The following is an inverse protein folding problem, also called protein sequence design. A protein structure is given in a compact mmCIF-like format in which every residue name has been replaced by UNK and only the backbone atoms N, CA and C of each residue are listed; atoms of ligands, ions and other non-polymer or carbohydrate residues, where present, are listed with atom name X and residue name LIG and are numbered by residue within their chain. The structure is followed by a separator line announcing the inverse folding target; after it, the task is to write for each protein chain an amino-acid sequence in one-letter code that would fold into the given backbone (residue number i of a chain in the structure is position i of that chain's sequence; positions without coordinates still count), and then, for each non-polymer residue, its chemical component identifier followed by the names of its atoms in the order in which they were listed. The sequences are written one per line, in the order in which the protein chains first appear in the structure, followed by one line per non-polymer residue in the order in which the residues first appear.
data_IF_239921931374
#
_entry.id   IF_239921931374
#
_cell.length_a   1.000
_cell.length_b   1.000
_cell.length_c   1.000
_cell.angle_alpha   90.00
_cell.angle_beta   90.00
_cell.angle_gamma   90.00
#
_symmetry.space_group_name_H-M   'P 1'
#
loop_
_entity.id
_entity.type
_entity.pdbx_description
1 polymer ?
#
# COMPACT_ATOMS: atom_id res chain seq x y z
N UNK A 1 -4.20 33.39 34.24
CA UNK A 1 -3.57 34.92 34.40
C UNK A 1 -2.46 35.03 33.05
N UNK A 2 -3.94 34.99 31.93
CA UNK A 2 -3.41 35.26 30.44
C UNK A 2 -3.60 36.64 30.22
N UNK A 3 -3.51 37.38 29.43
CA UNK A 3 -4.12 38.05 29.42
C UNK A 3 -4.37 38.26 28.02
N UNK A 4 -6.13 38.59 27.54
CA UNK A 4 -6.45 39.64 26.18
C UNK A 4 -6.02 40.43 25.68
N UNK A 5 -5.22 40.48 24.91
CA UNK A 5 -4.46 41.18 24.02
C UNK A 5 -5.00 41.96 23.24
N UNK A 6 -6.16 43.10 23.17
CA UNK A 6 -6.44 43.85 22.00
C UNK A 6 -5.51 44.30 21.57
N UNK A 7 -5.61 43.91 20.24
CA UNK A 7 -5.14 44.08 19.29
C UNK A 7 -5.58 46.03 18.32
N UNK A 8 -5.05 46.72 18.04
CA UNK A 8 -5.12 47.80 17.98
C UNK A 8 -5.90 48.23 16.57
N UNK A 9 -6.69 49.53 16.32
CA UNK A 9 -6.73 50.39 15.17
C UNK A 9 -7.26 50.07 13.63
N UNK A 10 -8.58 50.48 13.56
CA UNK A 10 -8.87 51.99 12.67
C UNK A 10 -9.89 52.57 12.92
N UNK A 11 -9.24 53.83 13.74
CA UNK A 11 -10.39 55.20 13.95
C UNK A 11 -11.37 55.54 12.97
N UNK A 12 -12.06 55.24 12.72
CA UNK A 12 -13.18 56.45 11.43
C UNK A 12 -14.09 57.22 12.40
N UNK A 13 -13.93 58.69 12.96
CA UNK A 13 -14.97 58.96 13.10
C UNK A 13 -16.21 59.67 12.45
N UNK A 14 -17.50 59.27 12.80
CA UNK A 14 -18.48 60.27 12.57
C UNK A 14 -19.44 59.41 11.81
N UNK A 15 -20.30 58.77 12.50
CA UNK A 15 -21.73 59.41 12.02
C UNK A 15 -22.74 58.33 12.84
N UNK A 16 -24.14 58.22 12.69
CA UNK A 16 -25.05 57.62 13.96
C UNK A 16 -25.26 55.94 13.87
N UNK A 17 -25.22 55.88 14.91
CA UNK A 17 -25.45 54.21 15.13
C UNK A 17 -26.67 53.34 14.45
N UNK A 18 -26.34 52.91 13.22
CA UNK A 18 -26.89 52.28 12.21
C UNK A 18 -27.22 51.20 13.05
N UNK A 19 -28.64 50.44 13.67
CA UNK A 19 -29.10 49.51 14.23
C UNK A 19 -28.16 48.20 13.90
N UNK A 20 -27.98 47.73 14.53
CA UNK A 20 -26.66 46.87 14.78
C UNK A 20 -27.80 45.17 13.94
N UNK A 21 -28.16 44.88 13.08
CA UNK A 21 -28.49 43.75 12.37
C UNK A 21 -28.56 42.73 12.72
N UNK A 22 -28.81 42.39 14.32
CA UNK A 22 -28.79 41.11 14.99
C UNK A 22 -29.43 39.83 14.36
N UNK A 23 -28.74 39.05 14.34
CA UNK A 23 -29.92 37.87 13.54
C UNK A 23 -29.46 36.43 14.58
N UNK A 24 -30.70 35.77 14.61
CA UNK A 24 -30.03 34.71 15.61
C UNK A 24 -30.74 33.58 14.43
N UNK A 25 -29.59 32.55 15.19
CA UNK A 25 -29.71 31.24 13.97
C UNK A 25 -29.42 30.53 14.87
N UNK A 26 -30.58 29.31 14.49
CA UNK A 26 -30.91 27.69 15.69
C UNK A 26 -30.12 26.96 14.40
N UNK A 27 -28.96 26.20 14.49
CA UNK A 27 -28.02 25.17 14.18
C UNK A 27 -28.78 23.86 15.13
N UNK A 28 -29.12 23.17 14.89
CA UNK A 28 -29.50 21.29 15.05
C UNK A 28 -29.93 21.88 16.60
N UNK A 29 -30.75 22.62 16.77
CA UNK A 29 -30.96 22.89 18.40
C UNK A 29 -30.19 24.02 19.04
N UNK A 30 -29.00 24.78 18.93
CA UNK A 30 -27.93 25.40 18.96
C UNK A 30 -28.02 26.98 18.68
N UNK A 31 -28.95 27.80 19.94
CA UNK A 31 -28.78 29.23 19.24
C UNK A 31 -27.35 29.44 19.14
N UNK A 32 -27.57 30.49 18.09
CA UNK A 32 -26.16 31.86 18.11
C UNK A 32 -26.77 33.11 17.68
N UNK A 33 -26.25 33.81 18.48
CA UNK A 33 -26.31 35.28 17.89
C UNK A 33 -25.30 35.94 17.20
N UNK A 34 -26.00 36.28 15.69
CA UNK A 34 -25.00 36.47 15.20
C UNK A 34 -25.03 38.54 14.47
N UNK A 35 -23.85 38.88 13.99
CA UNK A 35 -23.51 40.44 14.11
C UNK A 35 -23.76 40.88 12.38
N UNK A 36 -24.17 41.68 11.75
CA UNK A 36 -24.74 41.74 10.43
C UNK A 36 -23.23 42.51 9.86
N UNK A 37 -22.51 43.23 10.77
CA UNK A 37 -21.46 44.16 10.44
C UNK A 37 -19.93 42.81 10.07
N UNK A 38 -20.04 42.00 11.20
CA UNK A 38 -19.33 40.83 10.88
C UNK A 38 -19.68 39.61 9.63
N UNK A 39 -20.77 39.29 9.35
CA UNK A 39 -21.01 39.16 7.85
C UNK A 39 -20.90 39.12 7.04
N UNK A 40 -21.14 40.79 6.79
CA UNK A 40 -21.13 41.43 6.07
C UNK A 40 -19.45 41.52 5.14
N UNK A 41 -18.32 40.84 6.04
CA UNK A 41 -16.94 40.96 5.31
C UNK A 41 -16.77 40.04 4.39
N UNK A 42 -18.07 39.26 4.52
CA UNK A 42 -17.81 38.40 3.13
C UNK A 42 -19.60 37.67 2.57
N UNK A 43 -19.80 38.66 1.69
CA UNK A 43 -21.25 39.26 1.40
C UNK A 43 -21.25 37.79 0.39
N UNK A 44 -20.84 37.60 -0.34
CA UNK A 44 -20.92 35.99 -0.96
C UNK A 44 -21.93 34.65 -0.12
N UNK A 45 -21.52 34.65 1.19
CA UNK A 45 -21.98 33.60 1.94
C UNK A 45 -23.32 33.86 2.28
N UNK A 46 -23.83 32.54 2.86
CA UNK A 46 -25.23 32.88 2.84
C UNK A 46 -25.91 33.15 3.77
N UNK A 47 -24.80 33.57 5.19
CA UNK A 47 -25.34 34.08 6.51
C UNK A 47 -25.10 35.41 6.16
N UNK A 48 -24.43 36.01 5.09
CA UNK A 48 -24.29 37.46 4.82
C UNK A 48 -25.78 37.83 4.00
N UNK A 49 -26.00 36.76 3.04
CA UNK A 49 -27.13 37.02 2.02
C UNK A 49 -28.74 36.78 3.24
N UNK A 50 -28.76 36.30 4.36
CA UNK A 50 -29.47 35.97 5.66
C UNK A 50 -29.55 37.75 6.22
N UNK A 51 -28.55 38.15 6.46
CA UNK A 51 -28.81 39.15 7.03
C UNK A 51 -29.18 40.86 5.73
N UNK A 52 -29.30 40.33 4.69
CA UNK A 52 -29.80 41.31 3.49
C UNK A 52 -31.00 41.85 3.58
N UNK A 53 -31.52 40.07 3.35
CA UNK A 53 -33.11 39.58 3.68
C UNK A 53 -33.42 39.83 4.61
N UNK A 54 -33.18 39.73 5.72
CA UNK A 54 -33.74 40.56 7.08
C UNK A 54 -34.22 42.12 7.21
N UNK A 55 -33.97 42.86 6.17
CA UNK A 55 -34.30 44.14 5.82
C UNK A 55 -35.23 43.88 4.63
N UNK A 56 -35.99 42.85 3.95
CA UNK A 56 -36.70 42.96 3.11
C UNK A 56 -37.75 42.14 3.14
N UNK A 57 -39.15 42.73 2.67
CA UNK A 57 -40.65 42.28 3.06
C UNK A 57 -40.29 40.42 2.72
N UNK A 58 -41.21 39.86 3.41
CA UNK A 58 -40.90 38.10 2.75
C UNK A 58 -41.94 37.44 1.86
N UNK A 59 -41.35 37.21 0.93
CA UNK A 59 -42.44 36.56 -0.38
C UNK A 59 -41.43 35.09 -0.58
N UNK A 60 -40.55 34.81 -0.38
CA UNK A 60 -39.22 34.13 -0.92
C UNK A 60 -38.08 33.31 0.59
N UNK A 61 -38.58 33.41 1.33
CA UNK A 61 -38.22 32.57 2.93
C UNK A 61 -37.74 31.63 2.65
N UNK A 62 -38.90 30.34 1.78
CA UNK A 62 -38.16 29.00 1.71
C UNK A 62 -36.96 28.45 1.32
N UNK A 63 -36.27 28.80 0.29
CA UNK A 63 -34.71 28.79 -0.01
C UNK A 63 -33.69 28.42 0.82
N UNK A 64 -33.75 29.69 1.95
CA UNK A 64 -32.52 29.95 2.12
C UNK A 64 -32.34 29.26 3.59
N UNK A 65 -33.39 29.26 4.48
CA UNK A 65 -33.13 28.69 6.05
C UNK A 65 -34.29 27.20 5.74
N UNK A 66 -34.67 26.48 6.57
CA UNK A 66 -35.32 25.27 6.82
C UNK A 66 -36.34 25.75 7.20
N UNK A 67 -36.80 26.32 8.57
CA UNK A 67 -37.62 27.04 9.06
C UNK A 67 -37.44 28.55 9.60
N UNK A 68 -38.35 29.19 9.87
CA UNK A 68 -38.38 30.41 10.74
C UNK A 68 -39.28 30.39 11.63
N UNK A 69 -39.23 30.84 12.56
CA UNK A 69 -39.94 31.44 13.51
C UNK A 69 -40.55 32.94 13.76
N UNK A 70 -41.32 33.81 13.61
CA UNK A 70 -41.73 34.82 13.14
C UNK A 70 -42.35 35.33 14.90
N UNK A 71 -42.13 34.52 15.91
CA UNK A 71 -42.46 35.05 17.11
C UNK A 71 -41.06 35.71 17.64
N UNK A 72 -40.20 34.88 17.78
CA UNK A 72 -38.65 34.69 18.26
C UNK A 72 -37.67 34.88 17.29
N UNK A 73 -37.63 35.71 16.38
CA UNK A 73 -37.08 35.89 14.76
C UNK A 73 -36.08 35.08 14.85
N UNK A 74 -36.07 33.66 14.61
CA UNK A 74 -34.97 32.67 14.86
C UNK A 74 -34.98 32.10 13.74
N UNK A 75 -33.87 31.99 12.70
CA UNK A 75 -33.51 30.65 11.68
C UNK A 75 -33.27 29.65 12.12
N UNK A 76 -33.77 28.56 11.88
CA UNK A 76 -33.63 27.13 11.47
C UNK A 76 -33.15 26.64 10.95
N UNK A 77 -31.78 25.98 11.11
CA UNK A 77 -31.05 25.04 9.96
C UNK A 77 -30.95 23.70 10.57
N UNK A 78 -31.11 22.20 10.01
CA UNK A 78 -31.25 21.40 10.34
C UNK A 78 -29.65 20.70 10.24
N UNK A 79 -28.95 21.22 10.89
CA UNK A 79 -27.55 21.06 10.34
C UNK A 79 -26.49 20.62 11.74
N UNK A 80 -25.49 20.36 11.49
CA UNK A 80 -24.43 19.68 12.42
C UNK A 80 -23.94 21.58 13.93
N UNK A 81 -24.74 21.46 14.34
CA UNK A 81 -23.97 22.64 15.24
C UNK A 81 -22.26 22.77 15.76
N UNK A 82 -21.69 21.79 15.55
CA UNK A 82 -19.91 21.36 15.52
C UNK A 82 -19.58 21.84 14.42
N UNK A 83 -19.81 21.17 13.03
CA UNK A 83 -19.02 21.79 11.83
C UNK A 83 -19.58 23.53 11.64
N UNK A 84 -20.50 23.89 12.32
CA UNK A 84 -21.06 25.28 12.33
C UNK A 84 -20.15 26.22 12.83
N UNK A 85 -19.34 25.66 14.02
CA UNK A 85 -18.51 26.34 14.91
C UNK A 85 -17.33 27.07 13.83
N UNK A 86 -17.16 25.92 13.46
CA UNK A 86 -15.48 26.27 12.22
C UNK A 86 -16.10 27.33 11.26
N UNK A 87 -17.39 26.66 10.61
CA UNK A 87 -17.71 28.10 9.32
C UNK A 87 -17.94 29.18 10.48
N UNK A 88 -18.39 29.75 11.36
CA UNK A 88 -18.27 30.85 11.83
C UNK A 88 -16.41 31.37 12.38
N UNK A 89 -15.84 30.69 12.55
CA UNK A 89 -14.54 31.19 12.64
C UNK A 89 -14.33 31.80 11.40
N UNK A 90 -14.03 31.93 10.22
CA UNK A 90 -14.00 32.33 9.07
C UNK A 90 -14.26 34.29 9.49
N UNK A 91 -15.66 34.25 9.77
CA UNK A 91 -15.97 35.76 10.26
C UNK A 91 -15.01 36.57 11.13
N UNK A 92 -14.52 35.24 11.84
CA UNK A 92 -13.50 36.54 12.79
C UNK A 92 -12.08 36.42 12.53
N UNK A 93 -11.74 35.44 11.74
CA UNK A 93 -10.15 35.50 11.99
C UNK A 93 -9.75 34.94 10.50
N UNK A 94 -10.59 34.97 9.34
CA UNK A 94 -10.73 34.84 7.99
C UNK A 94 -9.92 33.58 7.47
N UNK A 95 -10.12 32.78 8.08
CA UNK A 95 -9.44 31.54 7.81
C UNK A 95 -10.40 30.03 8.91
N UNK A 96 -10.51 29.09 8.36
CA UNK A 96 -11.48 28.03 8.81
C UNK A 96 -10.32 26.69 8.85
N UNK A 97 -10.68 26.72 10.27
CA UNK A 97 -10.16 24.98 10.59
C UNK A 97 -11.18 23.74 10.99
N UNK A 98 -10.75 22.53 10.46
CA UNK A 98 -11.98 21.56 10.54
C UNK A 98 -11.22 21.47 12.29
N UNK A 99 -12.61 20.96 12.74
CA UNK A 99 -12.38 20.48 14.58
C UNK A 99 -11.96 18.98 14.20
N UNK A 100 -11.39 18.18 14.99
CA UNK A 100 -10.61 16.80 14.70
C UNK A 100 -11.94 15.70 15.20
N UNK A 101 -12.32 14.54 14.47
CA UNK A 101 -13.28 14.26 14.53
C UNK A 101 -14.45 14.49 13.47
N UNK A 102 -14.89 15.81 13.36
CA UNK A 102 -15.37 16.00 11.44
C UNK A 102 -15.07 15.28 10.30
N UNK A 103 -15.72 14.41 9.85
CA UNK A 103 -15.12 13.76 8.48
C UNK A 103 -15.42 15.10 7.68
N UNK A 104 -14.07 15.34 6.55
CA UNK A 104 -13.63 16.11 5.64
C UNK A 104 -14.57 16.53 4.76
N UNK A 105 -15.47 14.98 4.07
CA UNK A 105 -15.61 15.29 3.28
C UNK A 105 -17.09 15.56 3.76
N UNK A 106 -17.81 15.74 4.66
CA UNK A 106 -18.72 16.14 5.36
C UNK A 106 -18.97 17.67 5.17
N UNK A 107 -17.64 18.19 5.99
CA UNK A 107 -17.35 19.29 6.34
C UNK A 107 -17.20 20.00 5.07
N UNK A 108 -16.97 19.59 3.95
CA UNK A 108 -16.99 20.18 2.59
C UNK A 108 -18.34 20.30 2.38
N UNK A 109 -19.44 19.68 2.15
CA UNK A 109 -20.66 19.45 2.40
C UNK A 109 -21.39 20.73 3.32
N UNK A 110 -20.86 21.11 4.16
CA UNK A 110 -20.97 22.53 5.08
C UNK A 110 -20.41 23.57 4.00
N UNK A 111 -19.28 23.65 3.83
CA UNK A 111 -18.68 24.92 3.41
C UNK A 111 -19.34 25.29 2.02
N UNK A 112 -20.18 24.41 1.49
CA UNK A 112 -20.81 24.21 -0.01
C UNK A 112 -21.84 24.68 0.21
N UNK A 113 -22.50 24.39 1.41
CA UNK A 113 -23.83 24.70 1.76
C UNK A 113 -24.25 25.76 2.49
N UNK A 114 -22.67 26.34 2.98
CA UNK A 114 -22.87 28.22 3.02
C UNK A 114 -22.27 29.24 2.20
N UNK A 115 -22.00 28.32 1.47
CA UNK A 115 -21.23 28.91 0.07
C UNK A 115 -19.99 29.64 0.59
N UNK A 116 -19.51 29.05 1.15
CA UNK A 116 -17.98 29.87 1.61
C UNK A 116 -17.34 28.88 0.61
N UNK A 117 -15.82 29.21 -0.07
CA UNK A 117 -14.82 28.21 -0.85
C UNK A 117 -14.03 27.83 -0.16
N UNK A 118 -13.59 26.80 -0.63
CA UNK A 118 -12.46 25.82 -0.02
C UNK A 118 -11.39 26.24 -0.18
N UNK A 119 -10.79 27.76 -0.86
CA UNK A 119 -9.92 28.70 -0.40
C UNK A 119 -9.70 29.37 0.67
N UNK A 120 -10.60 29.70 1.85
CA UNK A 120 -10.54 29.88 3.02
C UNK A 120 -10.08 28.52 4.52
N UNK A 121 -9.60 27.61 3.45
CA UNK A 121 -9.42 26.21 4.54
C UNK A 121 -7.54 26.76 4.70
N UNK A 122 -7.60 26.92 5.87
CA UNK A 122 -6.22 26.51 6.26
C UNK A 122 -5.24 25.52 5.63
N UNK A 123 -3.89 25.52 5.20
CA UNK A 123 -3.52 24.16 4.69
C UNK A 123 -3.42 23.26 5.45
N UNK A 124 -3.56 23.53 6.84
CA UNK A 124 -3.18 22.25 7.56
C UNK A 124 -4.25 21.21 7.11
N UNK A 125 -5.47 21.54 7.07
CA UNK A 125 -6.91 21.64 6.81
C UNK A 125 -6.81 20.86 5.37
N UNK A 126 -6.25 21.47 4.51
CA UNK A 126 -6.31 21.34 2.85
C UNK A 126 -5.27 20.04 2.90
N UNK A 127 -4.17 19.94 3.80
CA UNK A 127 -3.42 18.42 3.63
C UNK A 127 -4.51 17.67 4.28
N UNK A 128 -5.09 17.93 4.75
CA UNK A 128 -5.72 15.96 5.81
C UNK A 128 -7.19 15.92 4.57
N UNK A 129 -7.51 17.28 4.29
CA UNK A 129 -8.77 16.43 3.15
C UNK A 129 -8.07 16.01 2.14
N UNK A 130 -6.97 16.44 1.54
CA UNK A 130 -6.38 15.62 0.21
C UNK A 130 -5.63 14.67 0.58
N UNK A 131 -5.38 13.67 2.33
CA UNK A 131 -5.32 12.64 2.70
C UNK A 131 -6.47 11.97 2.51
N UNK A 132 -7.37 12.20 2.84
CA UNK A 132 -8.50 11.26 2.72
C UNK A 132 -9.14 11.39 1.61
N UNK A 133 -8.92 12.51 0.12
CA UNK A 133 -9.85 12.30 -0.53
C UNK A 133 -8.90 11.13 -1.26
N UNK A 134 -7.43 11.44 -1.44
CA UNK A 134 -6.81 10.02 -1.60
C UNK A 134 -6.86 8.46 -1.11
N UNK A 135 -7.28 8.39 -0.09
CA UNK A 135 -7.47 8.05 0.62
C UNK A 135 -8.70 6.77 -0.09
N UNK A 136 -9.77 7.65 -0.17
CA UNK A 136 -11.23 7.25 -0.81
C UNK A 136 -10.97 6.73 -2.37
N UNK A 137 -9.79 7.62 -2.95
CA UNK A 137 -9.92 7.67 -4.56
C UNK A 137 -8.84 5.92 -4.53
N UNK A 138 -7.96 5.59 -3.46
CA UNK A 138 -7.52 4.05 -3.33
C UNK A 138 -8.75 3.14 -3.43
N UNK A 139 -9.68 3.50 -2.29
CA UNK A 139 -10.29 2.42 -1.83
C UNK A 139 -11.51 2.47 -3.48
N UNK A 140 -11.76 3.20 -3.80
CA UNK A 140 -12.81 3.28 -5.00
C UNK A 140 -11.82 2.78 -6.10
N UNK A 141 -10.57 3.08 -6.10
CA UNK A 141 -9.84 2.27 -7.26
C UNK A 141 -9.70 0.44 -7.12
N UNK A 142 -9.84 -0.01 -5.26
CA UNK A 142 -9.63 -1.34 -5.48
C UNK A 142 -10.95 -1.59 -5.36
N UNK A 143 -12.00 -1.16 -5.22
CA UNK A 143 -13.49 -1.81 -5.52
C UNK A 143 -13.38 -2.05 -7.07
N UNK A 144 -13.30 -0.90 -7.56
CA UNK A 144 -13.20 -1.22 -9.24
C UNK A 144 -12.58 -2.87 -9.79
N UNK A 145 -11.29 -2.83 -9.07
CA UNK A 145 -10.07 -3.48 -9.21
C UNK A 145 -11.52 -5.46 -9.16
N UNK A 146 -11.83 -5.05 -8.00
CA UNK A 146 -11.86 -6.65 -7.54
C UNK A 146 -13.46 -6.73 -8.04
N UNK A 147 -14.08 -5.72 -8.49
CA UNK A 147 -15.74 -5.96 -9.48
C UNK A 147 -15.38 -5.93 -10.64
N UNK A 148 -14.61 -5.43 -11.32
CA UNK A 148 -14.11 -6.20 -12.56
C UNK A 148 -13.69 -7.15 -12.65
N UNK A 149 -12.96 -8.13 -11.48
CA UNK A 149 -12.44 -9.10 -11.61
C UNK A 149 -13.55 -10.02 -11.08
N UNK A 150 -14.44 -10.02 -10.15
CA UNK A 150 -15.64 -10.47 -10.32
C UNK A 150 -16.70 -11.01 -11.54
N UNK A 151 -16.81 -9.77 -11.96
CA UNK A 151 -17.98 -10.06 -12.81
C UNK A 151 -17.99 -9.63 -14.09
N UNK A 152 -16.28 -9.60 -14.64
CA UNK A 152 -15.65 -9.83 -15.73
C UNK A 152 -16.21 -8.69 -16.85
N UNK A 153 -15.11 -8.13 -17.27
CA UNK A 153 -16.23 -7.17 -18.59
C UNK A 153 -17.33 -7.18 -19.67
N UNK A 154 -18.20 -7.18 -19.52
CA UNK A 154 -19.69 -7.10 -20.12
C UNK A 154 -19.81 -7.29 -21.73
N UNK A 155 -18.40 -5.76 -22.19
CA UNK A 155 -17.97 -6.06 -23.61
C UNK A 155 -16.73 -6.94 -23.66
N UNK A 156 -16.24 -8.35 -22.89
CA UNK A 156 -15.40 -8.72 -23.65
C UNK A 156 -15.96 -9.86 -24.73
N UNK A 157 -15.31 -10.07 -25.64
CA UNK A 157 -15.23 -11.06 -26.65
C UNK A 157 -14.92 -12.56 -26.00
N UNK A 158 -16.06 -13.45 -26.80
CA UNK A 158 -15.70 -14.86 -26.24
C UNK A 158 -13.95 -15.41 -25.77
N UNK A 159 -12.87 -15.08 -26.83
CA UNK A 159 -11.97 -15.42 -26.48
C UNK A 159 -11.28 -14.44 -25.16
N UNK A 160 -11.53 -13.23 -24.64
CA UNK A 160 -11.45 -12.34 -23.93
C UNK A 160 -11.81 -13.12 -22.66
N UNK A 161 -13.41 -13.92 -22.54
CA UNK A 161 -13.41 -14.14 -21.63
C UNK A 161 -13.21 -15.75 -21.15
N UNK A 162 -12.58 -16.36 -21.94
CA UNK A 162 -11.88 -17.36 -21.81
C UNK A 162 -10.16 -17.06 -21.30
N UNK A 163 -9.67 -16.15 -21.73
CA UNK A 163 -8.36 -15.52 -21.08
C UNK A 163 -8.77 -15.53 -19.55
N UNK A 164 -9.58 -14.26 -19.65
CA UNK A 164 -9.64 -14.08 -18.20
C UNK A 164 -9.98 -15.38 -17.40
N UNK A 165 -10.64 -16.03 -17.34
CA UNK A 165 -11.23 -17.23 -17.09
C UNK A 165 -9.63 -18.15 -16.56
N UNK A 166 -9.38 -18.05 -17.61
CA UNK A 166 -7.49 -19.15 -17.24
C UNK A 166 -6.79 -18.20 -16.35
N UNK A 167 -6.81 -16.52 -16.58
CA UNK A 167 -5.97 -15.76 -15.77
C UNK A 167 -6.68 -16.38 -14.36
N UNK A 168 -7.66 -16.23 -14.03
CA UNK A 168 -8.70 -16.30 -12.49
C UNK A 168 -8.09 -17.74 -12.05
N UNK A 169 -7.88 -18.61 -12.78
CA UNK A 169 -8.16 -19.46 -12.85
C UNK A 169 -6.19 -19.84 -11.93
N UNK A 170 -5.24 -19.02 -12.81
CA UNK A 170 -3.51 -19.72 -12.17
C UNK A 170 -3.37 -18.24 -11.10
N UNK A 171 -4.08 -17.08 -11.27
CA UNK A 171 -3.42 -16.39 -10.36
C UNK A 171 -4.33 -16.25 -8.83
N UNK A 172 -5.84 -16.66 -8.97
CA UNK A 172 -6.63 -16.70 -7.83
C UNK A 172 -6.74 -17.92 -7.30
N UNK A 173 -6.44 -18.28 -5.96
CA UNK A 173 -6.28 -20.35 -5.62
C UNK A 173 -7.57 -20.22 -4.86
N UNK A 174 -8.26 -18.98 -4.67
CA UNK A 174 -9.71 -18.80 -3.75
C UNK A 174 -10.75 -18.55 -5.05
N UNK A 175 -10.24 -18.53 -6.54
CA UNK A 175 -11.29 -18.22 -6.97
C UNK A 175 -12.47 -19.61 -7.13
N UNK A 176 -11.83 -20.69 -7.32
CA UNK A 176 -12.99 -22.17 -7.96
C UNK A 176 -11.91 -23.22 -7.17
N UNK A 177 -12.42 -24.21 -6.86
CA UNK A 177 -11.59 -26.03 -6.48
C UNK A 177 -10.69 -26.19 -7.31
N UNK A 178 -10.72 -25.78 -8.69
CA UNK A 178 -10.04 -26.06 -9.98
C UNK A 178 -8.68 -25.64 -9.34
N UNK A 179 -8.71 -24.49 -9.19
CA UNK A 179 -7.87 -23.08 -8.87
C UNK A 179 -7.37 -23.37 -7.76
N UNK A 180 -7.71 -23.75 -6.51
CA UNK A 180 -7.01 -24.56 -5.46
C UNK A 180 -5.90 -25.56 -5.54
N UNK A 181 -6.94 -26.39 -5.97
CA UNK A 181 -6.07 -27.44 -6.74
C UNK A 181 -4.71 -27.23 -7.50
N UNK A 182 -5.13 -26.71 -8.40
CA UNK A 182 -3.78 -26.06 -9.54
C UNK A 182 -2.54 -25.47 -8.44
N UNK A 183 -2.74 -24.87 -7.78
CA UNK A 183 -2.13 -23.72 -6.71
C UNK A 183 -1.36 -24.78 -5.51
N UNK A 184 -2.33 -25.68 -5.00
CA UNK A 184 -1.28 -27.25 -4.16
C UNK A 184 -0.10 -27.98 -5.15
N UNK A 185 -0.95 -27.80 -6.13
CA UNK A 185 0.04 -29.08 -6.96
C UNK A 185 1.13 -28.55 -7.58
N UNK A 186 0.98 -26.61 -7.83
CA UNK A 186 2.05 -25.90 -8.13
C UNK A 186 3.10 -25.82 -6.75
N UNK A 187 2.57 -25.64 -5.45
CA UNK A 187 3.52 -25.87 -4.50
C UNK A 187 3.69 -27.15 -4.15
N UNK A 188 3.63 -28.01 -4.52
CA UNK A 188 4.27 -29.48 -4.34
C UNK A 188 5.34 -29.40 -5.04
N UNK A 189 5.20 -29.25 -6.55
CA UNK A 189 6.11 -29.24 -7.85
C UNK A 189 7.45 -28.36 -7.15
N UNK A 190 7.33 -27.10 -6.49
CA UNK A 190 8.16 -26.08 -5.98
C UNK A 190 8.96 -26.90 -4.56
N UNK A 191 8.34 -27.86 -3.90
CA UNK A 191 8.97 -28.36 -2.74
C UNK A 191 9.80 -29.71 -3.54
N UNK A 192 9.40 -29.90 -4.14
CA UNK A 192 9.90 -31.48 -5.30
C UNK A 192 10.82 -30.76 -5.56
N UNK A 193 10.83 -29.73 -6.71
CA UNK A 193 11.62 -29.22 -7.17
C UNK A 193 13.10 -28.54 -6.59
N UNK A 194 13.01 -28.25 -4.73
CA UNK A 194 13.98 -27.66 -4.14
C UNK A 194 14.51 -28.97 -3.29
N UNK A 195 13.68 -30.07 -3.26
CA UNK A 195 14.47 -31.35 -2.50
C UNK A 195 15.40 -31.84 -3.45
N UNK A 196 15.28 -31.94 -4.58
CA UNK A 196 15.59 -32.40 -5.96
C UNK A 196 17.01 -31.70 -6.09
N UNK A 197 17.02 -29.94 -6.09
CA UNK A 197 17.91 -29.21 -5.99
C UNK A 197 19.15 -30.00 -4.83
N UNK A 198 18.19 -30.11 -3.67
CA UNK A 198 19.41 -29.88 -2.53
C UNK A 198 20.11 -31.14 -2.62
N UNK A 199 19.06 -32.48 -3.30
CA UNK A 199 19.67 -33.79 -3.11
C UNK A 199 20.73 -34.30 -4.35
N UNK A 200 20.60 -33.16 -5.50
CA UNK A 200 21.85 -33.05 -6.35
C UNK A 200 23.03 -32.31 -6.20
N UNK A 201 22.96 -32.01 -4.59
CA UNK A 201 24.24 -31.26 -4.62
C UNK A 201 25.17 -31.93 -3.18
N UNK A 202 24.46 -33.26 -3.17
CA UNK A 202 25.04 -34.79 -2.14
C UNK A 202 26.02 -34.82 -2.95
N UNK A 203 27.69 -34.80 -2.72
CA UNK A 203 28.26 -36.23 -3.70
C UNK A 203 28.30 -37.45 -3.59
N UNK A 204 27.83 -38.19 -2.62
CA UNK A 204 27.68 -39.08 -2.07
C UNK A 204 26.64 -39.95 -2.86
N UNK A 205 25.69 -38.81 -4.13
CA UNK A 205 24.58 -39.13 -4.73
C UNK A 205 24.97 -38.73 -6.20
N UNK A 206 25.93 -38.46 -6.38
CA UNK A 206 26.50 -37.88 -7.79
C UNK A 206 26.86 -38.87 -8.77
N UNK A 207 26.86 -39.43 -9.65
CA UNK A 207 27.09 -40.85 -10.53
C UNK A 207 28.57 -40.00 -11.07
N UNK A 208 29.12 -40.75 -11.74
CA UNK A 208 30.56 -40.23 -12.68
C UNK A 208 30.34 -40.64 -13.75
N UNK A 209 30.52 -39.78 -14.60
CA UNK A 209 30.26 -39.86 -15.83
C UNK A 209 31.21 -40.52 -16.38
N UNK A 210 31.09 -40.61 -17.95
CA UNK A 210 32.06 -41.42 -19.02
C UNK A 210 33.77 -40.62 -18.89
N UNK A 211 33.38 -39.50 -18.59
CA UNK A 211 34.37 -38.03 -19.19
C UNK A 211 35.31 -38.35 -17.14
N UNK A 212 34.68 -39.23 -16.00
CA UNK A 212 35.42 -39.02 -14.78
C UNK A 212 34.85 -38.04 -14.09
N UNK A 213 33.54 -36.73 -14.44
CA UNK A 213 33.00 -35.48 -14.11
C UNK A 213 31.89 -36.11 -13.10
N UNK A 214 31.76 -35.75 -11.82
CA UNK A 214 30.69 -36.28 -10.93
C UNK A 214 29.67 -35.35 -11.66
N UNK A 215 28.30 -36.39 -11.76
CA UNK A 215 27.15 -35.38 -12.71
C UNK A 215 26.08 -35.63 -11.68
N UNK A 216 24.71 -35.33 -11.63
CA UNK A 216 23.42 -35.04 -11.39
C UNK A 216 22.85 -36.67 -11.23
N UNK A 217 22.21 -37.69 -10.56
CA UNK A 217 21.91 -38.82 -10.75
C UNK A 217 20.33 -38.74 -11.59
N UNK A 218 20.68 -39.89 -12.51
CA UNK A 218 19.88 -39.40 -14.11
C UNK A 218 18.14 -39.38 -13.87
N UNK A 219 17.73 -40.27 -12.86
CA UNK A 219 16.68 -39.89 -12.05
C UNK A 219 16.34 -38.69 -11.51
N UNK A 220 17.24 -38.02 -10.81
CA UNK A 220 16.86 -36.74 -10.31
C UNK A 220 16.69 -35.30 -11.02
N UNK A 221 18.10 -35.80 -12.48
CA UNK A 221 17.82 -34.92 -13.80
C UNK A 221 16.16 -34.98 -14.14
N UNK A 222 15.34 -36.53 -14.59
CA UNK A 222 14.17 -36.78 -15.29
C UNK A 222 13.41 -36.08 -14.15
N UNK A 223 13.50 -36.11 -13.04
CA UNK A 223 12.38 -35.26 -11.84
C UNK A 223 12.35 -33.64 -12.27
N UNK A 224 13.72 -33.44 -11.86
CA UNK A 224 14.09 -31.55 -12.55
C UNK A 224 13.23 -31.16 -13.93
N UNK A 225 13.42 -32.16 -14.74
CA UNK A 225 13.11 -31.95 -15.97
C UNK A 225 11.10 -32.18 -16.19
N UNK A 226 10.74 -32.95 -15.59
CA UNK A 226 9.57 -33.05 -15.59
C UNK A 226 8.73 -31.21 -14.69
N UNK A 227 9.62 -31.04 -13.29
CA UNK A 227 8.99 -30.34 -12.62
C UNK A 227 9.21 -28.64 -13.69
N UNK A 228 10.38 -28.71 -14.62
CA UNK A 228 10.69 -27.61 -15.13
C UNK A 228 9.31 -27.40 -16.22
N UNK A 229 9.10 -28.67 -16.55
CA UNK A 229 7.74 -28.77 -17.79
C UNK A 229 6.88 -28.01 -17.27
N UNK A 230 6.09 -28.62 -15.67
CA UNK A 230 5.38 -27.99 -15.54
C UNK A 230 5.58 -26.81 -14.76
N UNK A 231 6.59 -25.84 -15.04
CA UNK A 231 6.57 -24.58 -14.33
C UNK A 231 6.77 -23.66 -15.81
N UNK A 232 7.43 -24.25 -16.88
CA UNK A 232 7.01 -23.47 -17.97
C UNK A 232 5.80 -23.69 -18.46
N UNK A 233 4.84 -24.90 -18.86
CA UNK A 233 3.33 -24.68 -18.46
C UNK A 233 2.56 -23.81 -17.87
N UNK A 234 2.87 -23.85 -16.67
CA UNK A 234 2.12 -22.55 -15.77
C UNK A 234 2.53 -21.54 -16.39
N UNK A 235 4.05 -20.75 -16.56
CA UNK A 235 4.17 -19.70 -16.86
C UNK A 235 3.55 -19.03 -17.72
N UNK A 236 3.69 -20.39 -19.68
CA UNK A 236 2.96 -19.63 -20.69
C UNK A 236 1.66 -19.47 -20.39
N UNK A 237 0.84 -20.55 -19.84
CA UNK A 237 -0.70 -20.36 -19.17
C UNK A 237 -0.91 -18.66 -18.82
N UNK A 238 0.36 -18.57 -18.09
CA UNK A 238 0.02 -17.03 -17.24
C UNK A 238 -0.01 -16.69 -18.44
N UNK A 239 1.08 -16.47 -19.49
CA UNK A 239 1.81 -15.23 -19.84
C UNK A 239 0.90 -14.67 -21.21
N UNK A 240 -0.17 -15.78 -21.91
CA UNK A 240 -1.05 -15.94 -22.80
C UNK A 240 -2.58 -15.68 -21.90
N UNK A 241 -2.40 -15.82 -21.14
CA UNK A 241 -3.57 -15.45 -19.86
C UNK A 241 -3.59 -14.38 -19.79
N UNK A 242 -2.47 -13.35 -19.64
CA UNK A 242 -2.29 -12.32 -19.10
C UNK A 242 -3.13 -11.05 -19.93
N UNK A 243 -3.79 -9.95 -19.50
CA UNK A 243 -4.37 -8.96 -19.93
C UNK A 243 -3.30 -8.03 -20.60
N UNK A 244 -2.16 -7.79 -20.09
CA UNK A 244 -0.91 -6.94 -20.65
C UNK A 244 0.11 -7.62 -20.93
N UNK A 245 1.24 -8.27 -22.06
CA UNK A 245 1.94 -9.07 -21.62
C UNK A 245 2.98 -8.51 -21.38
N UNK A 246 3.74 -6.59 -21.72
CA UNK A 246 4.24 -6.41 -20.63
C UNK A 246 4.87 -5.93 -19.87
N UNK A 247 3.41 -5.42 -19.31
CA UNK A 247 3.08 -5.44 -17.74
C UNK A 247 3.59 -6.56 -16.86
N UNK A 248 2.87 -7.75 -17.26
CA UNK A 248 3.13 -8.99 -17.20
C UNK A 248 4.70 -9.05 -16.95
N UNK A 249 5.54 -9.59 -17.74
CA UNK A 249 6.82 -9.75 -18.06
C UNK A 249 7.66 -8.77 -16.74
N UNK A 250 7.76 -7.52 -16.52
CA UNK A 250 8.07 -7.19 -15.98
C UNK A 250 7.41 -6.53 -14.46
N UNK A 251 6.90 -7.23 -14.09
CA UNK A 251 6.06 -7.79 -12.95
C UNK A 251 7.42 -8.79 -11.79
N UNK A 252 7.19 -8.48 -10.44
CA UNK A 252 8.59 -8.64 -9.86
C UNK A 252 8.14 -10.33 -9.66
N UNK A 253 7.23 -10.95 -9.31
CA UNK A 253 6.77 -12.49 -9.10
C UNK A 253 7.31 -13.09 -10.52
N UNK A 254 6.49 -12.27 -11.90
CA UNK A 254 6.83 -13.11 -12.98
C UNK A 254 8.20 -12.99 -13.30
N UNK A 255 9.09 -12.27 -13.11
CA UNK A 255 10.80 -12.07 -12.76
C UNK A 255 10.95 -13.71 -12.23
N UNK A 256 10.66 -13.79 -11.26
CA UNK A 256 11.00 -15.00 -10.54
C UNK A 256 10.44 -16.29 -11.51
N UNK A 257 9.35 -16.51 -11.20
CA UNK A 257 8.96 -17.34 -12.62
C UNK A 257 9.88 -17.66 -13.45
N UNK A 258 10.11 -16.84 -14.70
CA UNK A 258 11.06 -16.65 -15.54
C UNK A 258 12.40 -17.32 -15.04
N UNK A 259 13.08 -16.79 -14.28
CA UNK A 259 14.68 -16.82 -13.38
C UNK A 259 14.50 -18.25 -13.25
N UNK A 260 13.24 -19.01 -12.68
CA UNK A 260 13.16 -20.11 -12.58
C UNK A 260 13.54 -21.03 -13.57
N UNK A 261 13.14 -21.16 -14.88
CA UNK A 261 13.01 -22.31 -15.68
C UNK A 261 14.27 -21.99 -17.02
N UNK A 262 14.08 -20.18 -16.89
CA UNK A 262 15.70 -20.14 -17.69
C UNK A 262 16.82 -20.50 -18.10
N UNK A 263 17.12 -20.87 -16.77
CA UNK A 263 18.92 -22.02 -16.69
C UNK A 263 18.52 -23.34 -17.64
N UNK A 264 17.41 -24.04 -17.54
CA UNK A 264 17.38 -25.22 -18.27
C UNK A 264 17.64 -24.99 -20.08
N UNK A 265 16.81 -23.31 -20.19
CA UNK A 265 16.73 -23.40 -21.95
C UNK A 265 17.66 -23.34 -22.07
N UNK A 266 18.19 -21.93 -21.09
CA UNK A 266 19.55 -21.74 -21.31
C UNK A 266 21.16 -22.83 -22.11
N UNK A 267 21.06 -23.74 -20.92
CA UNK A 267 21.91 -24.82 -20.99
C UNK A 267 21.34 -25.54 -22.01
N UNK A 268 20.41 -25.93 -22.21
CA UNK A 268 19.71 -26.63 -23.94
C UNK A 268 19.81 -25.98 -25.03
N UNK A 269 20.06 -24.66 -25.38
CA UNK A 269 20.48 -23.86 -26.03
C UNK A 269 21.60 -23.79 -26.41
N UNK A 270 22.81 -23.87 -25.39
CA UNK A 270 23.98 -23.46 -25.35
C UNK A 270 24.69 -24.85 -25.72
N UNK A 271 24.18 -26.23 -25.37
CA UNK A 271 24.80 -27.41 -25.50
C UNK A 271 24.33 -27.60 -26.87
N UNK A 272 22.67 -27.19 -27.15
CA UNK A 272 22.76 -27.69 -29.18
C UNK A 272 23.24 -26.66 -30.18
N UNK A 273 23.83 -25.94 -29.57
CA UNK A 273 24.09 -24.66 -30.82
C UNK A 273 25.41 -24.74 -30.61
N UNK A 274 26.10 -25.24 -28.97
CA UNK A 274 27.90 -24.37 -29.17
C UNK A 274 28.21 -26.15 -28.95
N UNK A 275 28.14 -27.00 -29.67
CA UNK A 275 28.70 -28.54 -30.28
C UNK A 275 29.64 -28.04 -31.49
N UNK A 276 29.54 -26.88 -32.20
CA UNK A 276 30.09 -26.31 -33.26
C UNK A 276 31.01 -25.43 -33.38
N UNK A 277 31.02 -24.27 -32.01
CA UNK A 277 31.53 -22.67 -32.60
C UNK A 277 32.55 -22.31 -31.26
N UNK A 278 31.74 -22.73 -29.39
CA UNK A 278 32.86 -22.12 -28.77
C UNK A 278 33.94 -23.17 -27.61
N UNK A 279 34.75 -22.50 -27.65
CA UNK A 279 35.71 -23.09 -26.31
C UNK A 279 34.90 -23.94 -25.29
N UNK A 280 34.95 -24.68 -25.13
CA UNK A 280 34.16 -25.87 -24.05
C UNK A 280 34.67 -25.20 -22.88
N UNK A 281 35.84 -24.74 -21.91
CA UNK A 281 36.32 -24.44 -20.94
C UNK A 281 34.96 -22.96 -20.92
N UNK A 282 34.69 -22.10 -21.49
CA UNK A 282 33.80 -20.85 -21.31
C UNK A 282 32.53 -21.23 -20.93
N UNK A 283 31.81 -22.46 -21.61
CA UNK A 283 30.64 -23.11 -21.71
C UNK A 283 30.67 -23.88 -19.95
N UNK A 284 31.36 -23.97 -20.11
CA UNK A 284 31.51 -25.31 -18.48
C UNK A 284 31.16 -24.07 -17.19
N UNK A 285 32.30 -23.15 -17.12
CA UNK A 285 31.66 -21.58 -16.40
C UNK A 285 30.73 -21.25 -16.90
N UNK A 286 29.78 -21.00 -17.98
CA UNK A 286 28.51 -20.58 -17.98
C UNK A 286 27.46 -21.24 -17.30
N UNK A 287 28.00 -22.72 -17.65
CA UNK A 287 26.20 -24.00 -17.01
C UNK A 287 26.61 -23.43 -15.91
N UNK A 288 27.84 -23.80 -14.79
CA UNK A 288 28.05 -23.85 -13.59
C UNK A 288 27.31 -22.43 -12.57
N UNK A 289 27.72 -21.25 -13.71
CA UNK A 289 26.99 -20.33 -13.40
C UNK A 289 25.23 -20.40 -12.83
N UNK A 290 24.95 -21.13 -14.25
CA UNK A 290 23.23 -21.09 -14.52
C UNK A 290 22.90 -22.17 -13.19
N UNK A 291 23.59 -22.97 -12.82
CA UNK A 291 22.93 -23.93 -11.73
C UNK A 291 22.94 -23.01 -10.59
N UNK A 292 23.42 -21.99 -9.80
CA UNK A 292 23.06 -21.22 -9.00
C UNK A 292 21.67 -20.64 -9.45
N UNK A 293 21.62 -20.16 -10.25
CA UNK A 293 20.32 -19.65 -10.88
C UNK A 293 19.11 -20.82 -10.23
N UNK A 294 19.20 -21.95 -10.28
CA UNK A 294 18.30 -22.54 -9.92
C UNK A 294 17.41 -22.50 -8.73
N UNK A 295 18.46 -21.66 -8.00
CA UNK A 295 17.73 -21.40 -6.56
C UNK A 295 16.42 -20.23 -6.68
N UNK A 296 16.38 -19.42 -7.61
CA UNK A 296 15.85 -18.38 -8.12
C UNK A 296 14.50 -19.38 -7.83
N UNK A 297 13.89 -21.20 -7.87
CA UNK A 297 12.69 -21.39 -7.90
C UNK A 297 12.14 -21.92 -6.35
N UNK A 298 12.75 -21.35 -5.47
CA UNK A 298 12.61 -21.25 -3.84
C UNK A 298 11.71 -20.40 -4.27
N UNK A 299 11.66 -18.88 -4.29
CA UNK A 299 11.47 -17.73 -4.15
C UNK A 299 10.35 -17.58 -5.27
N UNK A 300 9.86 -18.55 -5.62
CA UNK A 300 8.49 -18.75 -6.09
C UNK A 300 7.17 -19.47 -5.52
N UNK A 301 7.92 -19.36 -3.97
CA UNK A 301 6.71 -19.75 -2.97
C UNK A 301 6.31 -19.13 -2.48
N UNK A 302 7.20 -16.83 -3.09
CA UNK A 302 6.40 -15.96 -2.43
C UNK A 302 5.14 -15.70 -3.22
N UNK A 303 4.72 -16.57 -4.67
CA UNK A 303 3.26 -16.42 -4.86
C UNK A 303 2.59 -16.85 -4.69
N UNK A 304 3.02 -18.20 -3.20
CA UNK A 304 1.86 -18.85 -2.22
C UNK A 304 1.72 -18.31 -1.13
N UNK A 305 2.57 -17.21 -0.22
CA UNK A 305 2.73 -16.58 0.65
C UNK A 305 2.23 -15.53 0.81
N UNK A 306 0.96 -15.38 1.48
CA UNK A 306 0.94 -13.66 1.58
C UNK A 306 2.01 -12.70 2.17
N UNK A 307 1.88 -13.75 3.47
CA UNK A 307 3.11 -13.63 4.29
C UNK A 307 4.11 -13.03 3.72
N UNK A 308 5.09 -13.34 2.51
CA UNK A 308 6.05 -13.27 1.78
C UNK A 308 5.95 -11.86 0.96
N UNK A 309 4.69 -11.46 0.13
CA UNK A 309 4.21 -10.82 -0.16
C UNK A 309 3.98 -9.47 0.33
N UNK A 310 3.61 -9.48 1.37
CA UNK A 310 3.56 -8.20 2.32
C UNK A 310 4.80 -7.83 2.68
N UNK A 311 6.02 -8.74 3.27
CA UNK A 311 7.66 -8.11 3.66
C UNK A 311 7.73 -7.80 2.48
N UNK A 312 7.79 -8.35 1.01
CA UNK A 312 8.54 -7.53 0.12
C UNK A 312 7.93 -6.13 -0.07
N UNK A 313 6.70 -6.41 -0.03
CA UNK A 313 6.17 -4.55 -0.13
C UNK A 313 6.64 -3.82 1.09
N UNK A 314 6.47 -4.19 2.57
CA UNK A 314 6.88 -3.49 3.55
C UNK A 314 8.52 -3.07 3.19
N UNK A 315 9.30 -3.99 2.98
CA UNK A 315 10.92 -3.77 2.65
C UNK A 315 11.07 -2.81 1.46
N UNK A 316 9.93 -3.01 0.48
CA UNK A 316 10.37 -2.02 -0.49
C UNK A 316 10.39 -0.36 -0.20
N UNK A 317 8.98 -0.35 0.66
CA UNK A 317 8.28 1.04 1.48
C UNK A 317 9.47 1.25 2.40
N UNK A 318 10.49 0.44 3.05
CA UNK A 318 11.52 1.00 3.63
C UNK A 318 12.82 0.78 3.51
N UNK A 319 13.17 1.38 1.97
CA UNK A 319 14.18 0.83 1.60
C UNK A 319 15.30 1.96 1.60
N UNK A 320 14.78 3.44 2.20
CA UNK A 320 15.60 4.61 2.76
C UNK A 320 16.22 3.99 3.49
N UNK A 321 15.44 3.28 4.69
CA UNK A 321 15.82 3.36 6.41
C UNK A 321 16.91 1.77 6.09
N UNK A 322 16.42 1.23 5.31
CA UNK A 322 17.41 -0.13 5.20
C UNK A 322 18.70 0.20 4.40
N UNK A 323 18.43 0.93 4.04
CA UNK A 323 19.62 1.88 3.24
C UNK A 323 20.51 2.44 4.31
N UNK A 324 20.02 2.99 5.13
CA UNK A 324 20.54 3.83 6.07
C UNK A 324 21.36 2.38 7.02
N UNK A 325 20.52 1.82 7.00
CA UNK A 325 21.29 0.65 8.07
C UNK A 325 22.45 0.46 7.43
N UNK A 326 22.44 0.21 6.10
CA UNK A 326 23.88 -0.91 5.50
C UNK A 326 24.64 0.28 5.30
N UNK A 327 24.35 1.28 5.69
CA UNK A 327 25.73 2.43 5.00
C UNK A 327 26.30 2.09 6.73
N UNK A 328 25.45 2.53 8.12
CA UNK A 328 25.95 2.52 9.17
C UNK A 328 27.13 1.12 9.26
N UNK A 329 26.26 0.45 9.19
CA UNK A 329 27.39 -1.21 9.16
C UNK A 329 28.15 -1.16 8.37
N UNK A 330 28.36 -0.32 6.78
CA UNK A 330 29.60 -0.29 6.05
C UNK A 330 30.32 0.63 6.45
N UNK A 331 30.31 1.99 6.65
CA UNK A 331 31.13 2.33 7.42
C UNK A 331 32.07 2.20 8.85
N UNK A 332 30.84 0.74 9.80
CA UNK A 332 31.58 0.54 11.01
C UNK A 332 32.56 -0.48 10.48
N UNK A 333 32.06 -1.27 9.62
CA UNK A 333 32.99 -2.41 9.11
C UNK A 333 33.73 -2.16 8.23
N UNK A 334 34.43 -1.12 7.83
CA UNK A 334 35.45 -0.69 7.17
C UNK A 334 36.41 -0.44 8.26
N UNK A 335 35.79 1.02 9.39
CA UNK A 335 36.39 1.65 10.49
C UNK A 335 37.13 0.20 11.61
N UNK A 336 36.37 -0.70 11.69
CA UNK A 336 36.78 -1.42 12.99
C UNK A 336 37.55 -2.66 12.21
N UNK A 337 37.73 -2.83 10.92
CA UNK A 337 38.28 -3.47 10.71
C UNK A 337 39.92 -2.82 10.32
N UNK A 338 40.16 -2.07 9.70
CA UNK A 338 41.44 -1.16 9.60
C UNK A 338 41.66 -0.44 11.24
N UNK A 339 41.11 -0.85 11.86
CA UNK A 339 41.87 -0.82 13.51
C UNK A 339 41.69 -2.06 13.80
N UNK A 340 41.11 -3.19 13.77
CA UNK A 340 41.56 -3.90 13.97
C UNK A 340 42.34 -4.99 13.33
N UNK A 341 43.14 -4.45 12.31
CA UNK A 341 44.06 -4.64 11.39
C UNK A 341 45.06 -4.03 12.07
N UNK A 342 45.19 -2.61 12.38
CA UNK A 342 46.51 -2.26 12.47
C UNK A 342 46.72 -2.47 14.09
N UNK A 343 45.95 -2.85 14.87
CA UNK A 343 45.98 -3.25 16.30
C UNK A 343 46.71 -4.32 16.30
N UNK A 344 46.57 -5.43 15.59
CA UNK A 344 46.84 -6.93 15.65
C UNK A 344 47.92 -7.09 14.50
N UNK A 345 48.43 -5.89 13.72
CA UNK A 345 49.59 -6.09 12.68
C UNK A 345 50.93 -7.04 13.11
N UNK A 346 51.34 -6.40 14.77
CA UNK A 346 52.51 -6.42 15.24
C UNK A 346 52.77 -8.05 16.04
N UNK A 347 51.23 -8.46 16.28
CA UNK A 347 51.39 -10.09 16.82
C UNK A 347 51.58 -11.09 16.38
N UNK A 348 52.96 -12.28 16.37
CA UNK A 348 53.13 -13.08 15.46
C UNK A 348 52.15 -13.87 14.86
N UNK A 349 51.29 -14.40 15.81
CA UNK A 349 50.20 -15.53 15.37
C UNK A 349 48.75 -14.47 15.18
N UNK A 350 48.68 -13.30 14.31
CA UNK A 350 48.04 -12.61 14.49
C UNK A 350 47.01 -13.24 13.09
N UNK A 351 45.27 -13.32 13.14
CA UNK A 351 44.98 -14.06 12.18
C UNK A 351 44.09 -12.61 11.50
N UNK A 352 44.58 -11.42 11.23
CA UNK A 352 44.20 -10.00 10.92
C UNK A 352 45.38 -10.30 9.48
N UNK A 353 45.19 -10.72 8.21
CA UNK A 353 46.11 -10.48 7.49
C UNK A 353 46.42 -9.28 6.48
N UNK A 354 44.56 -9.01 6.29
CA UNK A 354 44.80 -7.55 5.39
C UNK A 354 43.24 -7.22 5.96
N UNK A 355 42.82 -6.00 5.77
CA UNK A 355 41.65 -5.00 6.12
C UNK A 355 40.96 -5.56 4.95
N UNK A 356 40.66 -6.49 4.19
CA UNK A 356 39.32 -6.72 3.58
C UNK A 356 39.23 -8.27 4.08
N UNK A 357 40.23 -9.13 4.64
CA UNK A 357 40.01 -10.35 5.25
C UNK A 357 39.27 -10.09 6.63
N UNK A 358 39.49 -8.82 7.39
CA UNK A 358 39.57 -8.29 8.82
C UNK A 358 38.02 -7.45 8.57
N UNK A 359 37.12 -7.40 7.13
CA UNK A 359 35.57 -7.28 7.31
C UNK A 359 35.03 -8.16 7.39
N UNK A 360 35.34 -9.80 7.64
CA UNK A 360 34.76 -10.35 7.71
C UNK A 360 34.63 -10.86 9.53
N UNK A 361 35.72 -10.34 10.04
CA UNK A 361 35.31 -10.68 11.83
C UNK A 361 34.84 -9.05 12.07
N UNK A 362 34.90 -8.11 11.47
CA UNK A 362 33.97 -6.95 11.91
C UNK A 362 32.33 -7.09 11.81
N UNK A 363 32.14 -7.55 10.55
CA UNK A 363 31.35 -8.33 10.26
C UNK A 363 30.08 -9.01 11.20
N UNK A 364 30.89 -9.72 11.80
CA UNK A 364 30.47 -10.71 12.56
C UNK A 364 30.36 -10.59 14.18
N UNK A 365 31.45 -9.72 14.12
CA UNK A 365 31.40 -8.90 15.71
C UNK A 365 30.20 -7.65 15.87
N UNK A 366 30.02 -7.34 14.65
CA UNK A 366 28.64 -6.57 15.13
C UNK A 366 27.70 -6.52 15.01
N UNK A 367 27.62 -8.29 14.35
CA UNK A 367 26.61 -8.69 14.21
C UNK A 367 26.39 -9.59 15.11
N UNK A 368 26.91 -9.56 15.80
CA UNK A 368 27.01 -10.06 17.31
C UNK A 368 26.63 -11.90 17.09
N UNK A 369 26.84 -12.14 15.92
CA UNK A 369 27.29 -14.07 15.54
C UNK A 369 28.92 -14.66 16.59
N UNK A 370 29.56 -14.08 15.89
CA UNK A 370 30.68 -14.11 16.85
C UNK A 370 31.22 -15.98 16.29
N UNK A 371 31.33 -16.07 15.20
CA UNK A 371 31.75 -17.53 14.85
C UNK A 371 33.12 -18.16 15.62
N UNK A 372 34.33 -17.07 15.88
CA UNK A 372 36.00 -16.90 16.52
C UNK A 372 36.26 -17.43 15.93
N UNK A 373 36.56 -17.66 14.47
CA UNK A 373 37.50 -18.16 13.70
C UNK A 373 38.48 -17.14 13.33
N UNK A 374 37.95 -15.94 13.14
CA UNK A 374 38.87 -14.43 13.79
C UNK A 374 38.74 -14.06 14.97
N UNK A 375 39.84 -13.77 15.75
CA UNK A 375 39.30 -12.72 16.74
C UNK A 375 40.90 -12.00 17.78
N UNK A 376 40.86 -10.86 18.15
CA UNK A 376 42.18 -10.30 18.46
C UNK A 376 42.76 -10.78 19.59
N UNK A 377 44.46 -11.01 19.44
CA UNK A 377 45.10 -11.40 20.80
C UNK A 377 45.64 -10.38 21.93
N UNK A 378 45.84 -9.18 21.05
CA UNK A 378 46.37 -7.80 21.31
C UNK A 378 44.96 -7.32 22.66
N UNK A 379 45.59 -6.80 23.89
CA UNK A 379 44.96 -6.05 24.44
C UNK A 379 44.01 -5.10 24.00
N UNK A 380 44.72 -4.04 22.73
CA UNK A 380 44.27 -2.92 22.26
C UNK A 380 42.99 -3.53 21.37
N UNK A 381 43.41 -4.31 20.15
CA UNK A 381 42.43 -5.46 19.83
C UNK A 381 41.25 -6.02 20.25
N UNK A 382 41.22 -6.42 21.77
CA UNK A 382 40.57 -6.64 22.61
C UNK A 382 39.68 -5.52 22.74
N UNK A 383 40.07 -4.21 23.48
CA UNK A 383 39.49 -3.32 23.27
C UNK A 383 38.50 -2.80 22.25
N UNK A 384 39.10 -2.56 20.89
CA UNK A 384 38.81 -2.63 19.47
C UNK A 384 36.97 -3.42 19.36
N UNK A 385 37.72 -4.65 19.62
CA UNK A 385 36.66 -5.85 19.75
C UNK A 385 35.02 -5.46 20.50
N UNK A 386 35.57 -5.04 21.97
CA UNK A 386 34.52 -4.57 22.77
C UNK A 386 33.64 -3.30 22.47
N UNK A 387 34.09 -2.26 21.97
CA UNK A 387 34.02 -1.35 20.93
C UNK A 387 33.22 -1.53 19.45
N UNK A 388 33.55 -2.22 19.05
CA UNK A 388 32.78 -2.45 17.70
C UNK A 388 31.89 -3.48 17.45
N UNK A 389 30.98 -4.26 19.04
CA UNK A 389 30.03 -5.25 19.10
C UNK A 389 29.29 -4.24 19.49
N UNK A 390 29.09 -3.14 20.37
CA UNK A 390 28.66 -2.47 21.19
C UNK A 390 28.08 -1.00 19.90
N UNK A 391 28.89 -1.17 18.98
CA UNK A 391 28.68 0.41 17.92
C UNK A 391 27.95 -0.76 17.04
N UNK A 392 28.12 -1.90 16.96
CA UNK A 392 27.05 -2.86 15.87
C UNK A 392 25.78 -3.20 16.29
N UNK A 393 25.46 -4.05 17.99
CA UNK A 393 24.45 -3.59 18.42
C UNK A 393 23.30 -2.03 18.37
N UNK A 394 24.09 -1.10 18.62
CA UNK A 394 23.49 0.23 18.28
C UNK A 394 23.04 0.47 16.85
N UNK A 395 23.98 0.36 15.99
CA UNK A 395 24.02 0.52 14.68
C UNK A 395 22.64 -0.19 14.39
N UNK A 396 22.27 -1.22 14.50
CA UNK A 396 21.46 -2.46 14.08
C UNK A 396 20.08 -1.91 15.34
N UNK A 397 20.32 -1.41 16.16
CA UNK A 397 18.65 -0.60 16.84
C UNK A 397 18.26 0.15 16.44
N UNK A 398 19.23 1.21 15.41
CA UNK A 398 18.54 2.42 15.71
C UNK A 398 17.23 2.49 14.56
N UNK A 399 17.76 1.97 13.41
CA UNK A 399 17.42 1.59 12.16
C UNK A 399 16.05 0.66 12.36
N UNK A 400 15.73 -0.09 13.25
CA UNK A 400 15.24 -0.95 13.36
C UNK A 400 13.79 -0.71 13.49
N UNK A 401 13.80 -0.13 14.18
CA UNK A 401 12.30 0.77 14.75
C UNK A 401 11.80 1.61 14.18
N UNK A 402 12.11 2.53 13.40
CA UNK A 402 11.57 3.15 12.30
C UNK A 402 10.94 2.00 11.18
N UNK A 403 11.67 1.02 10.97
CA UNK A 403 11.58 0.02 9.96
C UNK A 403 10.49 -0.57 10.44
N UNK A 404 10.28 -1.38 12.02
CA UNK A 404 9.04 -1.76 12.28
C UNK A 404 7.64 -0.44 11.99
N UNK A 405 8.02 0.58 12.56
CA UNK A 405 7.19 1.54 13.35
C UNK A 405 6.43 1.48 11.40
N UNK A 406 7.23 1.65 10.23
CA UNK A 406 6.54 2.06 9.12
C UNK A 406 5.68 0.53 8.85
N UNK A 407 6.12 -0.18 8.90
CA UNK A 407 6.06 -1.68 8.71
C UNK A 407 4.18 -1.99 9.44
N UNK A 408 4.30 -1.43 10.29
CA UNK A 408 3.08 -1.45 10.90
C UNK A 408 1.67 -0.64 10.45
N UNK A 409 2.29 0.61 10.06
CA UNK A 409 1.47 1.46 9.83
C UNK A 409 1.02 0.95 8.42
N UNK A 410 2.30 0.69 7.72
CA UNK A 410 2.03 0.22 6.28
C UNK A 410 0.43 -0.84 5.99
N UNK A 411 0.90 -1.90 7.18
CA UNK A 411 0.37 -3.17 7.42
C UNK A 411 -1.26 -2.26 7.84
N UNK A 412 -1.28 -1.90 9.14
CA UNK A 412 -2.66 -1.27 9.39
C UNK A 412 -3.65 -0.43 8.41
N UNK A 413 -2.63 0.18 7.30
CA UNK A 413 -3.34 1.01 6.15
C UNK A 413 -3.93 0.10 4.84
N UNK A 414 -3.32 -0.80 4.99
CA UNK A 414 -3.53 -2.00 3.90
C UNK A 414 -4.82 -2.94 4.46
N UNK A 415 -4.66 -3.28 5.36
CA UNK A 415 -5.66 -3.58 6.35
C UNK A 415 -7.37 -3.27 5.95
N UNK A 416 -7.17 -1.88 6.18
CA UNK A 416 -8.42 -1.04 6.61
C UNK A 416 -8.73 -0.77 5.26
N UNK A 417 -7.80 -0.31 4.13
CA UNK A 417 -8.60 -0.52 2.66
C UNK A 417 -9.42 -1.61 2.23
N UNK A 418 -8.59 -3.03 2.68
CA UNK A 418 -9.07 -4.16 1.98
C UNK A 418 -10.48 -4.41 2.89
N UNK A 419 -10.66 -4.13 4.13
CA UNK A 419 -11.91 -3.89 5.13
C UNK A 419 -13.00 -2.91 4.23
N UNK A 420 -12.52 -1.69 3.98
CA UNK A 420 -13.18 -0.53 3.43
C UNK A 420 -13.57 -0.83 2.32
N UNK A 421 -13.22 -1.30 1.27
CA UNK A 421 -13.08 -2.03 -0.26
C UNK A 421 -14.43 -3.23 -0.52
N UNK A 422 -14.04 -4.10 0.51
CA UNK A 422 -14.97 -5.08 1.30
C UNK A 422 -16.37 -4.65 1.91
N UNK A 423 -16.33 -3.81 2.54
CA UNK A 423 -17.74 -3.29 3.23
C UNK A 423 -18.46 -2.44 2.08
N UNK A 424 -17.47 -2.07 1.58
CA UNK A 424 -18.22 -0.97 0.08
C UNK A 424 -18.99 -1.85 -1.13
N UNK A 425 -18.12 -2.62 -1.46
CA UNK A 425 -18.83 -4.18 -2.07
C UNK A 425 -19.92 -4.24 -1.82
N UNK A 426 -20.23 -4.57 -0.39
CA UNK A 426 -21.32 -5.57 0.38
C UNK A 426 -22.48 -4.29 0.73
N UNK A 427 -21.78 -2.85 0.95
CA UNK A 427 -23.08 -1.96 0.84
C UNK A 427 -23.96 -1.96 -0.93
N UNK A 428 -22.69 -2.14 -1.78
CA UNK A 428 -23.45 -2.24 -3.19
C UNK A 428 -24.27 -3.28 -3.68
N UNK A 429 -23.96 -4.65 -2.51
CA UNK A 429 -25.18 -5.65 -3.11
C UNK A 429 -25.79 -5.29 -2.58
N UNK A 430 -26.17 -4.71 -1.27
CA UNK A 430 -27.56 -4.78 -0.65
C UNK A 430 -28.20 -3.55 -1.11
N UNK A 431 -27.83 -2.03 -1.44
CA UNK A 431 -28.43 -1.59 -2.78
C UNK A 431 -29.28 -2.14 -3.59
N UNK A 432 -28.28 -3.04 -4.58
CA UNK A 432 -28.45 -3.28 -5.44
C UNK A 432 -30.23 -4.49 -5.17
N UNK A 433 -29.90 -5.47 -4.26
CA UNK A 433 -31.21 -5.81 -3.48
C UNK A 433 -32.57 -5.36 -3.45
N UNK A 434 -32.17 -4.11 -2.49
CA UNK A 434 -33.31 -3.12 -2.57
C UNK A 434 -34.13 -2.67 -3.65
N UNK A 435 -33.10 -2.22 -4.45
CA UNK A 435 -34.29 -1.87 -5.55
C UNK A 435 -34.62 -3.07 -6.70
N UNK A 436 -34.01 -4.11 -6.79
CA UNK A 436 -34.90 -5.21 -7.12
C UNK A 436 -36.07 -5.59 -6.47
N UNK A 437 -36.04 -5.70 -5.25
CA UNK A 437 -37.12 -5.45 -4.29
C UNK A 437 -38.39 -5.03 -4.52
N UNK A 438 -37.84 -3.37 -4.14
CA UNK A 438 -39.11 -2.61 -4.77
C UNK A 438 -39.29 -2.87 -6.28
N UNK A 439 -38.33 -2.78 -7.41
CA UNK A 439 -39.04 -2.84 -9.05
C UNK A 439 -39.94 -3.95 -8.87
N UNK A 440 -39.99 -5.18 -8.10
CA UNK A 440 -40.70 -6.31 -7.55
C UNK A 440 -42.25 -5.97 -7.20
N UNK A 441 -42.15 -5.63 -6.50
CA UNK A 441 -43.04 -4.58 -5.28
C UNK A 441 -44.10 -3.88 -6.60
N UNK A 442 -43.52 -3.27 -7.29
CA UNK A 442 -43.77 -1.92 -7.95
C UNK A 442 -44.48 -3.11 -9.17
N UNK A 443 -43.92 -4.13 -9.83
CA UNK A 443 -44.46 -5.26 -10.74
C UNK A 443 -45.55 -5.75 -10.27
N UNK A 444 -45.78 -6.02 -9.32
CA UNK A 444 -46.60 -6.64 -8.28
C UNK A 444 -48.14 -6.16 -7.90
N UNK A 445 -47.97 -4.81 -7.89
CA UNK A 445 -48.90 -3.39 -7.72
C UNK A 445 -49.40 -3.32 -8.73
N UNK A 446 -48.99 -3.02 -9.92
CA UNK A 446 -49.39 -3.08 -11.83
C UNK A 446 -50.04 -4.23 -12.13
N UNK A 447 -49.85 -5.41 -11.57
CA UNK A 447 -50.50 -7.02 -11.80
C UNK A 447 -51.86 -6.97 -11.11
N UNK A 448 -51.67 -6.63 -10.02
CA UNK A 448 -52.59 -6.15 -9.15
C UNK A 448 -54.33 -5.26 -9.91
N UNK A 449 -53.48 -4.19 -10.05
CA UNK A 449 -54.55 -3.21 -10.66
C UNK A 449 -55.22 -3.43 -12.34
N UNK A 450 -54.14 -4.05 -12.76
CA UNK A 450 -54.66 -4.55 -14.40
C UNK A 450 -55.94 -5.71 -13.67
N UNK A 451 -55.76 -6.25 -13.07
CA UNK A 451 -56.44 -7.71 -12.43
C UNK A 451 -57.76 -7.26 -12.04
N UNK A 452 -57.53 -5.96 -11.75
CA UNK A 452 -59.19 -5.10 -11.05
C UNK A 452 -59.80 -4.45 -11.94
N UNK A 453 -59.32 -3.95 -12.92
CA UNK A 453 -60.04 -3.22 -13.96
C UNK A 453 -60.93 -4.43 -14.69
N UNK A 454 -60.20 -5.39 -15.49
CA UNK A 454 -60.82 -6.23 -15.94
C UNK A 454 -62.22 -7.32 -15.19
N UNK A 455 -62.21 -6.78 -14.01
CA UNK A 455 -63.25 -7.53 -13.40
C UNK A 455 -64.56 -6.44 -12.99
N UNK A 456 -64.48 -5.26 -13.44
CA UNK A 456 -65.05 -4.02 -13.63
C UNK A 456 -65.68 -3.94 -15.16
N UNK A 457 -65.05 -4.80 -16.42
CA UNK A 457 -65.92 -5.11 -17.70
C UNK A 457 -66.44 -6.11 -17.59
#
# INVERSE_FOLDING_TARGET
MWGIQRSRYADCNGSEASEEAEIVVNIGGVKQVLYGEVLNRYPDTRLAELVDWSSQSCEEMPSLCDDYDPETGEYYFDRDPEAFKCIIELYYYGEIHMKKGICPICFMKEMEFWKIDSDFLDECCKSHLKEVEDELAEIAERVRTILVDREGDPSAGGWQRFQISVWRLMEKPESSLPAHVIAIVSFIFILISSVVMCVGTIPELQVQDSDGNLTEHPTLEVIETVCICWFTVEYLLRLISSPNQIKFFFSFMNIIDFMAIMPFFVVLILTSIGAGVMELANVQQAVQALRIMRIARIFKLARHSSGLQTLTSALKSSLKELGLLLMYMGVGVFLFSALGYTMEQNHPDTLFTSIPQSFWWAVITMTTVGYGDVYPKTTLGRCNAAISFLCGVIAIALPIHPIINNFVLFYNKQQVLDTAAKHEIELMALRTGEVEATCHSLKKRKMKTSKTKHRQS
#
